data_IF_647615949830
#
_entry.id   IF_647615949830
#
_cell.length_a   1.000
_cell.length_b   1.000
_cell.length_c   1.000
_cell.angle_alpha   90.00
_cell.angle_beta   90.00
_cell.angle_gamma   90.00
#
_symmetry.space_group_name_H-M   'P 1'
#
loop_
_entity.id
_entity.type
_entity.pdbx_description
1 polymer ?
#
# COMPACT_ATOMS: atom_id res chain seq x y z
N UNK A 1 -5.37 30.10 16.66
CA UNK A 1 -7.15 30.57 16.34
C UNK A 1 -7.18 31.76 16.29
N UNK A 2 -8.14 32.32 16.02
CA UNK A 2 -8.58 33.64 15.97
C UNK A 2 -10.02 33.70 16.49
N UNK A 3 -10.81 34.99 16.20
CA UNK A 3 -12.30 35.44 16.83
C UNK A 3 -12.70 36.43 16.38
N UNK A 4 -13.81 36.40 15.34
CA UNK A 4 -14.00 37.26 14.65
C UNK A 4 -15.32 38.22 15.76
N UNK A 5 -15.73 39.66 15.60
CA UNK A 5 -16.56 40.21 15.84
C UNK A 5 -17.95 39.64 16.35
N UNK A 6 -18.20 38.52 15.40
CA UNK A 6 -19.51 37.93 15.15
C UNK A 6 -19.59 36.77 16.11
N UNK A 7 -18.12 36.41 17.07
CA UNK A 7 -18.06 35.07 17.28
C UNK A 7 -17.54 33.80 16.52
N UNK A 8 -17.08 33.78 15.29
CA UNK A 8 -16.95 32.87 14.46
C UNK A 8 -15.14 32.57 14.48
N UNK A 9 -15.13 31.66 14.85
CA UNK A 9 -13.79 31.25 15.41
C UNK A 9 -13.17 30.58 14.09
N UNK A 10 -11.61 31.15 13.77
CA UNK A 10 -10.99 29.99 12.56
C UNK A 10 -9.82 29.39 13.78
N UNK A 11 -9.50 28.30 13.40
CA UNK A 11 -8.59 27.44 13.71
C UNK A 11 -7.26 27.36 12.00
N UNK A 12 -6.37 27.31 12.49
CA UNK A 12 -5.04 27.94 11.23
C UNK A 12 -4.05 26.34 11.47
N UNK A 13 -4.01 25.92 11.09
CA UNK A 13 -2.69 25.25 11.28
C UNK A 13 -1.68 25.67 10.67
N UNK A 14 -0.40 25.78 10.71
CA UNK A 14 1.03 25.64 10.10
C UNK A 14 1.94 24.89 9.92
N UNK A 15 1.78 23.99 10.77
CA UNK A 15 2.70 22.63 10.51
C UNK A 15 1.84 21.05 11.03
N UNK A 16 2.53 20.14 10.96
CA UNK A 16 1.97 18.95 11.14
C UNK A 16 2.16 18.68 12.71
N UNK A 17 1.23 18.01 12.91
CA UNK A 17 0.90 17.49 14.38
C UNK A 17 1.19 15.56 14.60
N UNK A 18 2.27 15.62 15.42
CA UNK A 18 2.46 14.08 15.42
C UNK A 18 1.08 13.65 16.92
N UNK A 19 0.20 12.99 15.84
CA UNK A 19 -0.72 12.02 16.43
C UNK A 19 -0.35 11.08 17.07
N UNK A 20 0.66 10.42 17.08
CA UNK A 20 1.09 9.74 18.08
C UNK A 20 2.42 9.14 18.12
N UNK A 21 3.10 8.49 18.76
CA UNK A 21 4.68 8.17 19.08
C UNK A 21 4.83 7.06 17.42
N UNK A 22 5.30 7.57 16.37
CA UNK A 22 5.63 6.70 15.32
C UNK A 22 5.65 5.05 15.21
N UNK A 23 5.90 4.64 16.77
CA UNK A 23 6.61 3.64 16.86
C UNK A 23 5.67 2.62 17.78
N UNK A 24 4.27 3.20 18.04
CA UNK A 24 3.17 3.02 18.21
C UNK A 24 2.04 2.76 17.73
N UNK A 25 1.78 3.41 16.84
CA UNK A 25 0.36 3.82 15.62
C UNK A 25 1.40 3.52 14.42
N UNK A 26 0.43 1.56 14.17
CA UNK A 26 0.61 1.28 12.77
C UNK A 26 -0.60 1.26 12.06
N UNK A 27 -1.68 1.63 12.15
CA UNK A 27 -2.74 1.28 12.20
C UNK A 27 -2.75 2.49 10.96
N UNK A 28 -3.39 2.74 9.46
CA UNK A 28 -3.28 3.42 8.52
C UNK A 28 -4.66 4.05 8.74
N UNK A 29 -4.97 4.96 9.82
CA UNK A 29 -6.66 5.58 9.86
C UNK A 29 -6.54 7.01 9.59
N UNK A 30 -7.52 7.70 9.98
CA UNK A 30 -7.58 9.14 10.24
C UNK A 30 -7.79 9.62 11.21
N UNK A 31 -7.24 8.83 12.37
CA UNK A 31 -7.56 9.37 13.76
C UNK A 31 -7.60 10.97 14.32
N UNK A 32 -8.70 11.45 14.69
CA UNK A 32 -8.97 12.90 14.86
C UNK A 32 -7.85 12.72 16.81
N UNK A 33 -7.11 13.86 16.57
CA UNK A 33 -6.36 14.30 17.83
C UNK A 33 -6.84 15.59 18.19
N UNK A 34 -7.34 15.46 19.51
CA UNK A 34 -8.23 16.74 20.25
C UNK A 34 -7.59 17.67 21.39
N UNK A 35 -8.00 18.57 21.14
CA UNK A 35 -7.20 19.77 22.29
C UNK A 35 -8.36 19.09 24.04
N UNK A 36 -7.24 19.28 24.75
CA UNK A 36 -8.27 18.65 25.93
C UNK A 36 -8.71 19.96 26.46
N UNK A 37 -10.27 19.10 27.26
CA UNK A 37 -10.99 20.26 27.52
C UNK A 37 -10.23 20.95 28.63
N UNK A 38 -10.75 22.27 28.47
CA UNK A 38 -10.11 23.20 30.08
C UNK A 38 -9.32 24.55 29.45
N UNK A 39 -8.70 24.20 28.39
CA UNK A 39 -6.92 24.62 27.30
C UNK A 39 -7.72 25.73 26.99
N UNK A 40 -8.85 25.73 25.98
CA UNK A 40 -9.12 26.89 25.37
C UNK A 40 -10.37 27.24 25.85
N UNK A 41 -10.54 28.53 26.12
CA UNK A 41 -12.33 29.38 26.47
C UNK A 41 -12.27 30.47 25.34
N UNK A 42 -13.68 30.47 24.59
CA UNK A 42 -14.61 31.59 23.97
C UNK A 42 -15.30 32.26 25.08
N UNK A 43 -15.12 33.40 25.01
CA UNK A 43 -15.92 34.51 26.12
C UNK A 43 -16.64 35.40 25.55
N UNK A 44 -17.94 36.16 25.55
CA UNK A 44 -18.39 36.84 25.09
C UNK A 44 -19.34 37.69 26.18
N UNK A 45 -20.00 39.15 26.22
CA UNK A 45 -20.91 40.42 26.89
C UNK A 45 -22.18 39.73 26.45
N UNK A 46 -22.92 38.93 27.35
CA UNK A 46 -24.19 39.11 27.07
C UNK A 46 -24.80 40.47 27.82
N UNK A 47 -25.16 41.51 27.39
CA UNK A 47 -26.31 42.62 27.30
C UNK A 47 -27.81 42.30 27.23
N UNK A 48 -28.26 42.30 28.60
CA UNK A 48 -29.52 42.51 28.20
C UNK A 48 -30.70 44.38 29.31
N UNK A 49 -31.09 44.12 27.72
CA UNK A 49 -31.83 45.39 28.12
C UNK A 49 -33.24 44.94 28.20
N UNK A 50 -34.07 45.70 29.27
CA UNK A 50 -35.38 45.88 29.52
C UNK A 50 -36.36 46.78 28.89
N UNK A 51 -37.91 46.57 28.98
CA UNK A 51 -38.77 47.61 28.11
C UNK A 51 -38.51 48.77 28.79
N UNK A 52 -37.75 49.46 29.56
CA UNK A 52 -37.96 51.28 30.00
C UNK A 52 -36.13 51.23 29.59
N UNK A 53 -35.58 50.59 28.59
CA UNK A 53 -34.06 50.27 28.98
C UNK A 53 -33.06 50.78 30.07
N UNK A 54 -33.20 49.73 30.86
CA UNK A 54 -32.32 49.32 31.81
C UNK A 54 -31.64 48.16 31.45
N UNK A 55 -30.40 48.47 31.50
CA UNK A 55 -29.11 47.35 31.53
C UNK A 55 -28.33 46.35 31.90
N UNK A 56 -27.99 45.33 31.78
CA UNK A 56 -26.98 44.37 32.88
C UNK A 56 -26.49 44.04 31.80
N UNK A 57 -25.51 43.63 32.05
CA UNK A 57 -24.14 42.81 31.62
C UNK A 57 -23.54 41.70 32.32
N UNK A 58 -23.38 40.50 31.61
CA UNK A 58 -22.85 39.03 31.95
C UNK A 58 -21.69 38.54 30.96
N UNK A 59 -20.74 37.70 31.39
CA UNK A 59 -19.92 37.25 30.73
C UNK A 59 -20.48 35.82 30.67
N UNK A 60 -20.27 35.72 29.20
CA UNK A 60 -20.74 33.90 28.70
C UNK A 60 -19.58 33.30 28.44
N UNK A 61 -19.36 32.15 28.66
CA UNK A 61 -18.00 31.43 28.64
C UNK A 61 -18.24 29.74 27.96
N UNK A 62 -17.54 29.65 26.64
CA UNK A 62 -17.97 28.33 26.60
C UNK A 62 -16.10 27.45 26.37
N UNK A 63 -16.23 26.31 26.45
CA UNK A 63 -15.07 25.27 26.64
C UNK A 63 -14.97 25.35 25.23
N UNK A 64 -13.69 25.80 24.56
CA UNK A 64 -13.40 24.99 23.35
C UNK A 64 -12.40 23.74 23.49
N UNK A 65 -12.11 23.74 24.12
CA UNK A 65 -11.20 22.23 24.25
C UNK A 65 -11.09 20.91 23.42
N UNK A 66 -12.24 20.26 23.71
CA UNK A 66 -12.89 18.96 22.90
C UNK A 66 -13.59 19.24 21.38
N UNK A 67 -13.43 20.49 21.35
CA UNK A 67 -13.89 20.87 19.74
C UNK A 67 -12.94 21.21 18.55
N UNK A 68 -11.66 21.36 19.67
CA UNK A 68 -10.76 21.44 18.43
C UNK A 68 -10.04 20.58 18.36
N UNK A 69 -10.08 19.50 16.66
CA UNK A 69 -9.61 18.69 16.69
C UNK A 69 -8.07 18.96 15.34
N UNK A 70 -7.47 17.82 15.29
CA UNK A 70 -6.77 17.54 14.27
C UNK A 70 -6.61 16.41 13.65
N UNK A 71 -6.83 16.38 12.50
CA UNK A 71 -7.04 14.62 11.94
C UNK A 71 -5.53 14.56 11.25
N UNK A 72 -5.06 12.85 10.91
CA UNK A 72 -3.86 12.72 10.83
C UNK A 72 -4.17 12.56 9.04
N UNK A 73 -2.90 12.45 8.53
CA UNK A 73 -3.00 12.29 6.79
C UNK A 73 -2.50 10.78 6.78
N UNK A 74 -3.41 10.20 5.56
CA UNK A 74 -3.14 8.85 5.45
C UNK A 74 -1.69 8.78 4.09
N UNK A 75 -0.48 7.84 4.29
CA UNK A 75 0.25 7.41 2.88
C UNK A 75 -1.04 6.71 2.28
N UNK A 76 -0.60 6.70 0.71
CA UNK A 76 -1.38 6.16 -0.37
C UNK A 76 -0.26 5.97 -1.51
N UNK A 77 -0.89 4.50 -2.32
CA UNK A 77 -0.12 3.90 -3.42
C UNK A 77 -1.20 3.57 -4.13
N UNK A 78 -0.81 3.42 -5.64
CA UNK A 78 -2.03 3.32 -6.83
C UNK A 78 -1.52 1.97 -7.16
N UNK A 79 -2.13 0.95 -7.81
CA UNK A 79 -1.38 -0.52 -8.72
C UNK A 79 -0.78 -0.16 -9.38
N UNK A 80 0.33 -0.56 -9.68
CA UNK A 80 0.86 -0.18 -10.76
C UNK A 80 1.50 -1.61 -11.61
N UNK A 81 1.80 -1.40 -12.96
CA UNK A 81 2.33 -2.57 -13.29
C UNK A 81 3.61 -2.14 -13.67
N UNK A 82 5.02 -3.11 -13.22
CA UNK A 82 6.28 -2.75 -13.96
C UNK A 82 6.43 -3.38 -15.52
N UNK A 83 7.28 -2.65 -16.14
CA UNK A 83 7.81 -3.79 -17.48
C UNK A 83 9.09 -3.65 -17.18
N UNK A 84 9.77 -4.66 -16.33
CA UNK A 84 11.21 -5.06 -16.48
C UNK A 84 11.94 -5.52 -17.75
N UNK A 85 13.32 -5.07 -17.79
CA UNK A 85 14.20 -5.50 -19.10
C UNK A 85 15.10 -6.25 -18.79
N UNK A 86 14.45 -6.97 -17.28
CA UNK A 86 15.64 -8.65 -16.62
C UNK A 86 14.99 -9.49 -17.31
N UNK A 87 15.78 -10.20 -18.03
CA UNK A 87 15.90 -11.42 -18.26
C UNK A 87 16.37 -13.18 -18.13
N UNK A 88 15.88 -14.03 -18.12
CA UNK A 88 16.23 -15.44 -17.65
C UNK A 88 16.61 -15.96 -18.71
N UNK A 89 17.71 -17.33 -18.84
CA UNK A 89 17.99 -17.52 -20.22
C UNK A 89 18.73 -18.84 -19.66
N UNK A 90 18.12 -19.80 -20.16
CA UNK A 90 19.17 -20.83 -20.06
C UNK A 90 19.45 -21.80 -21.34
N UNK A 91 20.49 -22.79 -21.60
CA UNK A 91 20.83 -22.95 -22.79
C UNK A 91 20.29 -25.23 -22.44
N UNK A 92 20.42 -25.61 -23.48
CA UNK A 92 19.44 -26.39 -24.01
C UNK A 92 20.73 -27.92 -24.08
N UNK A 93 21.97 -26.83 -24.69
CA UNK A 93 23.17 -27.40 -24.51
C UNK A 93 23.50 -28.73 -22.94
N UNK A 94 23.19 -27.88 -22.15
CA UNK A 94 23.51 -28.24 -20.76
C UNK A 94 22.37 -29.10 -19.93
N UNK A 95 21.26 -29.13 -20.71
CA UNK A 95 20.21 -30.20 -20.02
C UNK A 95 20.38 -31.70 -21.49
N UNK A 96 20.83 -31.49 -22.30
CA UNK A 96 20.50 -32.73 -23.54
C UNK A 96 21.41 -33.91 -23.05
N UNK A 97 20.66 -34.73 -22.88
CA UNK A 97 20.80 -36.04 -22.51
C UNK A 97 21.01 -36.85 -21.08
N UNK A 98 21.16 -36.25 -20.54
CA UNK A 98 21.59 -36.22 -19.00
C UNK A 98 19.98 -35.60 -17.81
N UNK A 99 19.18 -36.63 -17.62
CA UNK A 99 18.26 -36.45 -16.56
C UNK A 99 18.42 -35.87 -15.26
N UNK A 100 19.41 -35.78 -15.04
CA UNK A 100 20.13 -35.07 -13.64
C UNK A 100 20.70 -33.63 -14.26
N UNK A 101 21.07 -33.46 -15.26
CA UNK A 101 21.30 -31.85 -15.51
C UNK A 101 20.58 -30.93 -15.86
N UNK A 102 20.43 -30.12 -15.46
CA UNK A 102 19.84 -28.70 -15.07
C UNK A 102 20.56 -27.58 -15.30
N UNK A 103 20.23 -26.55 -16.16
CA UNK A 103 20.41 -25.18 -16.59
C UNK A 103 19.40 -24.08 -15.58
N UNK A 104 19.89 -23.66 -14.93
CA UNK A 104 19.59 -22.37 -13.96
C UNK A 104 19.95 -21.37 -14.27
N UNK A 105 18.85 -20.69 -14.12
CA UNK A 105 19.37 -19.01 -14.56
C UNK A 105 18.86 -18.08 -13.24
N UNK A 106 19.25 -17.05 -12.72
CA UNK A 106 18.31 -16.39 -11.35
C UNK A 106 18.74 -15.17 -11.59
N UNK A 107 17.57 -14.41 -11.60
CA UNK A 107 17.68 -12.61 -11.39
C UNK A 107 16.35 -11.85 -10.32
N UNK A 108 16.91 -11.06 -10.01
CA UNK A 108 16.11 -10.40 -8.85
C UNK A 108 15.27 -9.39 -9.90
N UNK A 109 14.39 -9.20 -9.86
CA UNK A 109 12.93 -8.11 -10.81
C UNK A 109 12.93 -6.92 -9.47
N UNK A 110 13.15 -6.94 -8.36
CA UNK A 110 12.15 -6.04 -7.14
C UNK A 110 12.82 -5.05 -7.42
N UNK A 111 14.10 -4.78 -7.95
CA UNK A 111 14.73 -3.21 -8.28
C UNK A 111 13.44 -2.25 -9.07
N UNK A 112 13.24 -2.67 -10.34
CA UNK A 112 12.54 -2.40 -11.26
C UNK A 112 10.84 -2.20 -10.72
N UNK A 113 10.74 -3.39 -10.24
CA UNK A 113 9.13 -3.54 -9.56
C UNK A 113 9.15 -2.19 -8.72
N UNK A 114 9.80 -2.05 -7.86
CA UNK A 114 9.71 -0.78 -6.87
C UNK A 114 10.26 0.18 -7.64
N UNK A 115 11.17 0.52 -8.56
CA UNK A 115 11.27 1.62 -9.33
C UNK A 115 9.89 2.24 -9.95
N UNK A 116 9.01 1.63 -10.11
CA UNK A 116 7.47 1.59 -10.96
C UNK A 116 6.76 2.14 -9.86
N UNK A 117 6.84 2.40 -8.57
CA UNK A 117 6.18 2.19 -7.34
C UNK A 117 6.41 3.80 -7.35
N UNK A 118 4.88 4.17 -6.87
CA UNK A 118 5.08 6.02 -6.82
C UNK A 118 4.14 6.45 -5.32
N UNK A 119 5.04 6.28 -4.50
CA UNK A 119 4.31 6.52 -3.12
C UNK A 119 3.77 7.81 -3.00
N UNK A 120 2.53 8.22 -2.37
CA UNK A 120 2.46 9.36 -1.45
C UNK A 120 2.65 9.01 -0.13
N UNK A 121 3.39 10.09 0.49
CA UNK A 121 3.61 9.94 1.62
C UNK A 121 2.84 10.39 2.68
N UNK A 122 2.08 11.84 2.23
CA UNK A 122 1.60 12.69 3.02
C UNK A 122 2.18 13.61 3.43
N UNK A 123 1.90 14.99 4.38
CA UNK A 123 1.99 15.93 5.23
C UNK A 123 3.40 15.62 5.84
N UNK A 124 3.33 14.40 6.27
CA UNK A 124 4.39 13.85 7.53
C UNK A 124 5.97 13.45 6.91
N UNK A 125 6.21 13.52 5.60
CA UNK A 125 7.63 13.72 4.72
C UNK A 125 7.49 12.50 4.26
N UNK A 126 8.73 11.76 3.49
CA UNK A 126 9.17 11.12 2.53
C UNK A 126 9.43 9.38 3.58
N UNK A 127 8.65 8.95 3.71
CA UNK A 127 9.33 7.14 4.65
C UNK A 127 9.76 6.51 3.64
N UNK A 128 9.16 4.90 3.88
CA UNK A 128 10.24 3.85 3.41
C UNK A 128 8.95 3.36 2.63
N UNK A 129 9.39 2.80 0.77
CA UNK A 129 8.70 1.81 0.46
C UNK A 129 9.12 0.47 0.31
N UNK A 130 9.14 -0.82 0.82
CA UNK A 130 9.17 -2.30 0.50
C UNK A 130 8.53 -3.09 -0.63
N UNK A 131 8.74 -3.58 -1.04
CA UNK A 131 7.92 -5.05 -1.59
C UNK A 131 8.58 -6.32 -1.12
N UNK A 132 7.33 -6.63 -0.74
CA UNK A 132 7.00 -7.81 -0.19
C UNK A 132 6.12 -9.28 -1.11
N UNK A 133 6.16 -10.51 -0.33
CA UNK A 133 5.28 -10.92 -0.37
C UNK A 133 4.95 -11.79 -2.34
N UNK A 134 6.15 -11.30 -2.73
CA UNK A 134 6.75 -12.17 -4.05
C UNK A 134 5.87 -13.54 -4.64
N UNK A 135 4.83 -13.81 -5.75
CA UNK A 135 4.24 -14.61 -6.17
C UNK A 135 4.47 -14.36 -7.74
N UNK A 136 4.80 -15.67 -7.98
CA UNK A 136 4.45 -15.58 -9.72
C UNK A 136 2.92 -16.22 -9.59
N UNK A 137 2.49 -15.95 -11.19
CA UNK A 137 0.93 -16.18 -11.53
C UNK A 137 0.81 -16.32 -13.19
N UNK A 138 -0.31 -17.37 -13.41
CA UNK A 138 -0.63 -17.54 -14.90
C UNK A 138 -1.22 -16.50 -15.17
N UNK A 139 -0.86 -15.65 -16.18
CA UNK A 139 -2.00 -14.72 -16.56
C UNK A 139 -3.17 -15.43 -18.27
N UNK A 140 -2.94 -17.12 -18.00
CA UNK A 140 -3.55 -17.64 -19.22
C UNK A 140 -4.61 -18.96 -17.71
N UNK A 141 -5.49 -19.65 -18.54
CA UNK A 141 -5.77 -21.06 -18.29
C UNK A 141 -4.86 -21.40 -17.50
N UNK A 142 -4.92 -23.02 -16.78
CA UNK A 142 -4.06 -23.90 -16.79
C UNK A 142 -4.33 -24.66 -18.08
N UNK A 143 -3.33 -25.19 -17.86
CA UNK A 143 -3.19 -26.07 -19.49
C UNK A 143 -3.15 -25.33 -20.60
N UNK A 144 -3.24 -23.91 -20.66
CA UNK A 144 -2.66 -23.13 -21.73
C UNK A 144 -1.29 -23.18 -22.42
N UNK A 145 -1.45 -23.62 -24.20
CA UNK A 145 -0.47 -23.99 -24.85
C UNK A 145 1.03 -22.66 -24.82
N UNK A 146 2.25 -22.79 -24.30
CA UNK A 146 2.69 -22.17 -23.85
C UNK A 146 3.23 -21.22 -25.70
N UNK A 147 3.50 -21.72 -26.81
CA UNK A 147 3.85 -21.98 -27.93
C UNK A 147 5.29 -22.44 -28.16
N UNK A 148 6.38 -23.38 -27.10
CA UNK A 148 7.10 -24.21 -27.38
C UNK A 148 6.79 -25.53 -27.28
N UNK A 149 8.05 -26.29 -27.82
CA UNK A 149 7.55 -27.77 -27.56
C UNK A 149 9.33 -28.60 -27.49
N UNK A 150 8.92 -29.61 -26.91
CA UNK A 150 9.81 -30.58 -26.71
C UNK A 150 9.45 -32.15 -27.71
N UNK A 151 10.43 -32.31 -27.74
CA UNK A 151 10.85 -33.27 -28.66
C UNK A 151 9.15 -33.44 -29.84
N UNK A 152 9.01 -32.39 -30.46
CA UNK A 152 7.59 -31.63 -30.99
C UNK A 152 6.11 -32.44 -30.19
N UNK A 153 6.13 -32.38 -29.01
CA UNK A 153 5.43 -32.37 -28.01
C UNK A 153 5.10 -31.30 -27.46
N UNK A 154 3.91 -30.24 -27.98
CA UNK A 154 3.63 -29.12 -27.34
C UNK A 154 3.53 -29.04 -25.50
N UNK A 155 4.29 -27.75 -24.95
CA UNK A 155 4.68 -27.69 -23.87
C UNK A 155 3.11 -26.77 -23.18
N UNK A 156 2.25 -26.91 -22.22
CA UNK A 156 1.48 -26.80 -21.63
C UNK A 156 1.69 -25.74 -20.17
N UNK A 157 1.41 -24.66 -19.87
CA UNK A 157 1.43 -23.82 -18.59
C UNK A 157 0.42 -24.44 -17.42
N UNK A 158 1.02 -24.71 -16.02
CA UNK A 158 0.72 -24.91 -15.19
C UNK A 158 1.18 -24.19 -14.14
N UNK A 159 0.29 -23.80 -12.15
CA UNK A 159 0.55 -23.43 -11.69
C UNK A 159 0.92 -24.80 -10.66
N UNK A 160 1.82 -24.91 -10.06
CA UNK A 160 1.75 -26.46 -8.85
C UNK A 160 2.63 -25.83 -7.77
N UNK A 161 1.82 -25.84 -7.24
CA UNK A 161 2.35 -25.17 -5.73
C UNK A 161 3.48 -23.75 -5.55
N UNK A 162 2.61 -22.68 -6.40
CA UNK A 162 3.22 -21.76 -6.17
C UNK A 162 4.52 -21.49 -7.47
N UNK A 163 4.99 -22.57 -7.71
CA UNK A 163 6.07 -22.50 -9.14
C UNK A 163 4.85 -22.85 -10.60
N UNK A 164 5.41 -21.98 -11.37
CA UNK A 164 4.60 -22.03 -12.77
C UNK A 164 5.89 -23.25 -14.14
N UNK A 165 4.89 -23.84 -14.07
CA UNK A 165 5.95 -25.18 -14.69
C UNK A 165 5.33 -25.25 -16.23
N UNK A 166 6.13 -25.30 -17.03
CA UNK A 166 6.06 -25.90 -18.56
C UNK A 166 5.76 -27.67 -18.70
N UNK A 167 4.97 -28.46 -19.19
CA UNK A 167 4.76 -29.62 -19.21
C UNK A 167 4.41 -30.17 -20.51
N UNK A 168 4.85 -31.14 -21.16
CA UNK A 168 3.97 -32.05 -22.22
C UNK A 168 3.07 -32.79 -21.50
N UNK A 169 2.79 -32.99 -20.53
CA UNK A 169 1.54 -33.30 -20.40
C UNK A 169 0.14 -32.37 -20.33
N UNK A 170 -0.82 -33.26 -20.60
CA UNK A 170 -2.21 -32.67 -21.00
C UNK A 170 -2.98 -32.30 -19.45
N UNK A 171 -2.65 -32.77 -18.39
CA UNK A 171 -3.48 -32.50 -17.25
C UNK A 171 -2.29 -32.03 -16.04
N UNK A 172 -2.28 -31.19 -15.15
CA UNK A 172 -1.33 -30.04 -14.54
C UNK A 172 -0.55 -31.93 -13.69
N UNK A 173 0.96 -31.52 -13.69
CA UNK A 173 1.50 -32.72 -13.08
C UNK A 173 1.16 -32.49 -11.58
N UNK A 174 1.70 -33.27 -10.89
CA UNK A 174 1.10 -33.55 -9.52
C UNK A 174 2.42 -32.76 -8.75
N UNK A 175 3.85 -32.53 -9.32
CA UNK A 175 4.91 -32.07 -8.48
C UNK A 175 5.72 -31.00 -9.75
N UNK A 176 6.34 -30.01 -9.35
CA UNK A 176 6.90 -29.45 -10.53
C UNK A 176 8.03 -30.23 -11.05
N UNK A 177 8.56 -31.59 -10.44
CA UNK A 177 9.62 -32.43 -10.34
C UNK A 177 9.13 -33.60 -11.10
N UNK A 178 7.74 -33.65 -11.88
CA UNK A 178 7.16 -34.41 -12.43
C UNK A 178 8.23 -34.60 -13.50
N UNK A 179 8.28 -35.78 -14.01
CA UNK A 179 8.99 -36.20 -15.31
C UNK A 179 8.77 -35.71 -16.63
N UNK A 180 7.20 -35.03 -16.64
CA UNK A 180 6.65 -34.32 -17.71
C UNK A 180 7.05 -32.91 -18.03
N UNK A 181 7.53 -32.65 -16.74
CA UNK A 181 7.93 -30.80 -16.95
C UNK A 181 9.30 -30.81 -17.27
N UNK A 182 8.89 -29.97 -18.20
CA UNK A 182 10.00 -29.49 -19.38
C UNK A 182 11.11 -28.12 -18.85
N UNK A 183 10.47 -27.48 -18.21
CA UNK A 183 11.28 -26.02 -17.43
C UNK A 183 9.91 -25.95 -16.51
N UNK A 184 10.97 -25.01 -15.44
CA UNK A 184 9.62 -24.82 -13.57
C UNK A 184 10.16 -23.40 -13.01
N UNK A 185 9.48 -22.07 -13.00
CA UNK A 185 9.80 -21.04 -12.74
C UNK A 185 9.63 -20.78 -11.03
N UNK A 186 10.40 -20.46 -11.00
CA UNK A 186 9.92 -20.19 -8.99
C UNK A 186 10.39 -18.91 -8.50
N UNK A 187 9.67 -18.41 -7.44
CA UNK A 187 10.45 -16.95 -6.80
C UNK A 187 10.71 -17.62 -5.43
#
# INVERSE_FOLDING_TARGET
>A
ISVDTLGTVTLTQQAEIDHLPESLDTSNDNAALALADGLVSLTATATVTDGDNDQVTATVTADLGGNIAFEDDLPSVSPVTANPTVTLTTQDAQTDGDPTAFDTDTASFAAQMLAAVTPVYGADGAGTTVLSNFALNLLVAAGAPSGLTSNGVPINLYSVGGVIVGSTALAAPAAATDASVVFAISV
#
